data_IF_477587014682
#
_entry.id   IF_477587014682
#
_cell.length_a   1.000
_cell.length_b   1.000
_cell.length_c   1.000
_cell.angle_alpha   90.00
_cell.angle_beta   90.00
_cell.angle_gamma   90.00
#
_symmetry.space_group_name_H-M   'P 1'
#
loop_
_entity.id
_entity.type
_entity.pdbx_description
1 polymer ?
#
# COMPACT_ATOMS: atom_id res chain seq x y z
N UNK A 1 6.06 -0.43 -13.44
CA UNK A 1 5.94 -1.36 -14.54
C UNK A 1 6.59 -0.37 -15.36
N UNK A 2 6.74 -1.20 -16.27
CA UNK A 2 7.49 -0.12 -17.99
C UNK A 2 6.70 -0.65 -19.19
N UNK A 3 6.20 0.67 -19.65
CA UNK A 3 5.67 0.44 -20.97
C UNK A 3 6.55 0.56 -22.20
N UNK A 4 6.54 -0.52 -22.82
CA UNK A 4 7.14 -0.92 -24.29
C UNK A 4 6.71 0.21 -25.20
N UNK A 5 6.87 0.27 -26.43
CA UNK A 5 6.50 0.72 -27.72
C UNK A 5 7.64 0.40 -28.50
N UNK A 6 6.84 -0.04 -29.67
CA UNK A 6 7.54 -0.60 -31.52
C UNK A 6 6.70 -0.21 -32.36
N UNK A 7 7.47 -0.30 -33.43
CA UNK A 7 6.54 -0.15 -34.85
C UNK A 7 7.61 -0.31 -35.85
N UNK A 8 6.72 -1.04 -37.13
CA UNK A 8 7.07 -2.15 -37.99
C UNK A 8 6.98 -1.10 -39.12
N UNK A 9 8.03 -0.54 -39.90
CA UNK A 9 7.98 0.10 -40.96
C UNK A 9 7.81 -0.21 -41.97
N UNK A 10 8.29 -1.34 -41.95
CA UNK A 10 8.08 -2.24 -43.41
C UNK A 10 7.95 -3.82 -42.93
N UNK A 11 7.33 -4.97 -43.88
CA UNK A 11 7.42 -6.36 -43.81
C UNK A 11 6.36 -6.46 -42.95
N UNK A 12 6.02 -7.92 -42.31
CA UNK A 12 5.08 -8.82 -41.31
C UNK A 12 6.04 -9.44 -40.45
N UNK A 13 5.90 -10.04 -39.59
CA UNK A 13 5.91 -10.31 -38.07
C UNK A 13 4.77 -10.81 -37.71
N UNK A 14 5.10 -12.77 -37.66
CA UNK A 14 4.01 -13.41 -37.17
C UNK A 14 3.67 -13.57 -35.70
N UNK A 15 4.99 -12.98 -34.88
CA UNK A 15 4.61 -12.65 -33.60
C UNK A 15 6.03 -11.95 -32.98
N UNK A 16 5.85 -11.64 -31.75
CA UNK A 16 7.06 -10.50 -31.25
C UNK A 16 7.26 -11.10 -29.67
N UNK A 17 8.73 -10.73 -29.82
CA UNK A 17 9.28 -11.95 -28.59
C UNK A 17 10.23 -10.64 -27.53
N UNK A 18 9.66 -10.28 -26.14
CA UNK A 18 10.26 -9.34 -25.57
C UNK A 18 11.60 -10.02 -24.42
N UNK A 19 12.37 -10.00 -24.36
CA UNK A 19 13.24 -10.58 -23.29
C UNK A 19 13.30 -9.58 -22.13
N UNK A 20 13.93 -10.12 -21.19
CA UNK A 20 14.57 -8.95 -20.26
C UNK A 20 14.92 -10.07 -18.83
N UNK A 21 16.14 -9.76 -17.97
CA UNK A 21 16.95 -10.51 -17.27
C UNK A 21 15.87 -9.35 -15.55
N UNK A 22 15.12 -10.85 -15.19
CA UNK A 22 14.63 -10.16 -13.75
C UNK A 22 15.87 -9.76 -12.90
N UNK A 23 15.16 -9.72 -11.55
CA UNK A 23 15.97 -9.16 -10.10
C UNK A 23 16.65 -10.16 -9.87
N UNK A 24 16.02 -11.10 -9.83
CA UNK A 24 16.79 -12.88 -9.24
C UNK A 24 18.30 -12.88 -10.45
N UNK A 25 18.21 -12.38 -11.69
CA UNK A 25 19.32 -12.37 -12.64
C UNK A 25 18.94 -13.66 -13.41
N UNK A 26 17.18 -13.96 -13.44
CA UNK A 26 16.36 -15.01 -14.74
C UNK A 26 15.76 -14.52 -16.09
N UNK A 27 16.31 -15.39 -16.86
CA UNK A 27 15.53 -14.94 -18.08
C UNK A 27 14.16 -14.78 -17.75
N UNK A 28 13.56 -13.99 -18.48
CA UNK A 28 12.10 -13.97 -18.51
C UNK A 28 11.73 -13.17 -20.05
N UNK A 29 11.07 -14.48 -20.69
CA UNK A 29 10.66 -14.05 -22.45
C UNK A 29 9.21 -14.12 -21.84
N UNK A 30 8.29 -12.78 -23.12
CA UNK A 30 7.18 -12.02 -22.72
C UNK A 30 7.06 -13.10 -24.69
N UNK A 31 5.99 -12.78 -24.82
CA UNK A 31 5.25 -13.62 -26.26
C UNK A 31 3.85 -12.49 -27.15
N UNK A 32 4.00 -11.55 -28.05
CA UNK A 32 3.38 -11.33 -28.34
C UNK A 32 2.22 -11.51 -29.75
N UNK A 33 1.19 -11.09 -30.08
CA UNK A 33 0.94 -11.40 -31.41
C UNK A 33 1.21 -10.44 -32.28
N UNK A 34 1.27 -10.41 -33.74
CA UNK A 34 1.92 -9.77 -34.77
C UNK A 34 1.26 -8.58 -34.69
N UNK A 35 -0.12 -8.48 -34.37
CA UNK A 35 -0.53 -6.96 -34.00
C UNK A 35 0.09 -6.35 -33.10
N UNK A 36 0.68 -6.74 -32.03
CA UNK A 36 1.10 -6.15 -30.74
C UNK A 36 2.43 -4.79 -31.46
N UNK A 37 1.75 -3.31 -30.76
CA UNK A 37 2.58 -2.70 -31.02
C UNK A 37 3.32 -2.25 -29.24
N UNK A 38 2.88 -1.84 -28.35
CA UNK A 38 2.87 -1.65 -27.01
C UNK A 38 3.09 -3.16 -25.98
N UNK A 39 3.60 -3.36 -25.02
CA UNK A 39 3.44 -3.96 -23.98
C UNK A 39 4.06 -3.37 -22.57
N UNK A 40 2.98 -3.59 -21.43
CA UNK A 40 3.39 -3.50 -20.25
C UNK A 40 4.08 -4.64 -19.68
N UNK A 41 5.05 -4.34 -19.05
CA UNK A 41 5.62 -5.13 -18.25
C UNK A 41 5.86 -4.19 -16.81
N UNK A 42 5.44 -5.61 -15.84
CA UNK A 42 4.62 -5.57 -14.17
C UNK A 42 5.38 -6.61 -13.43
N UNK A 43 5.77 -6.28 -12.23
CA UNK A 43 6.65 -6.74 -11.45
C UNK A 43 7.84 -6.62 -10.80
N UNK A 44 8.46 -4.97 -12.01
CA UNK A 44 9.78 -4.50 -11.74
C UNK A 44 10.07 -3.54 -10.50
N UNK A 45 11.50 -4.00 -9.56
CA UNK A 45 11.58 -3.02 -8.88
C UNK A 45 11.93 -1.53 -9.15
N UNK A 46 11.23 -1.09 -8.96
CA UNK A 46 11.77 0.99 -8.59
C UNK A 46 12.60 1.45 -8.67
N UNK A 47 13.30 1.81 -9.45
CA UNK A 47 14.58 2.31 -9.70
C UNK A 47 15.64 2.05 -9.69
N UNK A 48 15.40 0.87 -10.44
CA UNK A 48 16.13 -0.37 -11.11
C UNK A 48 16.95 -0.38 -12.68
N UNK A 49 17.95 -0.07 -13.29
CA UNK A 49 17.69 -0.23 -14.54
C UNK A 49 17.44 -1.83 -15.03
N UNK A 50 16.97 -1.91 -16.31
CA UNK A 50 16.16 -3.44 -17.05
C UNK A 50 17.02 -2.67 -18.26
N UNK A 51 17.06 -4.24 -19.18
CA UNK A 51 17.19 -4.17 -20.72
C UNK A 51 16.42 -4.99 -21.07
N UNK A 52 15.89 -4.13 -22.21
CA UNK A 52 14.53 -5.16 -23.01
C UNK A 52 15.06 -5.83 -24.20
N UNK A 53 15.12 -6.53 -24.89
CA UNK A 53 15.49 -7.13 -26.16
C UNK A 53 13.82 -7.23 -26.81
N UNK A 54 13.44 -6.87 -27.65
CA UNK A 54 12.46 -7.39 -28.64
C UNK A 54 13.05 -8.17 -29.86
N UNK A 55 12.32 -8.83 -30.01
CA UNK A 55 12.75 -9.89 -31.37
C UNK A 55 11.24 -9.58 -32.18
N UNK A 56 11.37 -10.04 -33.14
CA UNK A 56 10.35 -10.13 -34.46
C UNK A 56 10.36 -11.80 -34.88
N UNK A 57 9.14 -12.15 -35.03
CA UNK A 57 9.22 -13.83 -35.33
C UNK A 57 8.69 -13.96 -36.99
N UNK A 58 9.23 -14.49 -37.85
CA UNK A 58 9.03 -14.78 -38.96
C UNK A 58 9.07 -15.98 -39.95
N UNK A 59 7.71 -16.72 -39.89
CA UNK A 59 8.04 -17.71 -40.06
C UNK A 59 9.09 -18.62 -38.62
N UNK A 60 10.06 -19.55 -39.91
CA UNK A 60 11.21 -19.76 -38.63
C UNK A 60 12.31 -19.26 -38.32
N UNK A 61 12.50 -17.74 -38.31
CA UNK A 61 13.35 -16.69 -38.72
C UNK A 61 13.02 -16.03 -37.66
N UNK A 62 13.74 -15.71 -36.80
CA UNK A 62 13.73 -14.79 -35.50
C UNK A 62 15.02 -13.54 -35.85
N UNK A 63 14.21 -12.65 -35.97
CA UNK A 63 14.75 -11.25 -36.36
C UNK A 63 15.01 -9.60 -35.12
N UNK A 64 16.11 -9.78 -34.86
CA UNK A 64 16.87 -8.91 -33.95
C UNK A 64 18.34 -8.88 -33.06
N UNK A 65 18.21 -8.66 -31.89
CA UNK A 65 17.20 -7.98 -30.82
C UNK A 65 17.28 -6.29 -31.53
N UNK A 66 15.98 -5.18 -30.93
CA UNK A 66 16.19 -4.41 -30.59
C UNK A 66 16.40 -3.71 -29.09
N UNK A 67 17.02 -3.56 -28.48
CA UNK A 67 17.38 -3.13 -27.02
C UNK A 67 17.21 -1.73 -26.62
N UNK A 68 16.35 -1.85 -25.83
CA UNK A 68 16.16 -0.43 -25.17
C UNK A 68 16.37 -1.12 -23.66
N UNK A 69 17.33 0.15 -23.35
CA UNK A 69 17.59 0.53 -21.68
C UNK A 69 16.64 1.91 -20.98
N UNK A 70 15.88 0.90 -19.88
CA UNK A 70 15.52 2.17 -19.06
C UNK A 70 15.30 2.03 -17.21
N UNK A 71 15.55 2.44 -17.21
CA UNK A 71 15.26 2.89 -15.15
C UNK A 71 14.24 2.99 -14.77
N UNK A 72 13.49 2.42 -14.07
CA UNK A 72 11.97 1.99 -13.63
C UNK A 72 11.65 3.45 -12.76
N UNK A 73 10.38 4.09 -13.07
CA UNK A 73 10.19 5.52 -11.92
C UNK A 73 10.54 4.87 -10.70
N UNK A 74 10.53 5.63 -9.54
CA UNK A 74 10.77 5.43 -8.38
C UNK A 74 9.30 4.78 -7.83
N UNK A 75 9.63 4.36 -6.78
CA UNK A 75 7.77 4.18 -6.59
C UNK A 75 7.14 5.60 -6.08
N UNK A 76 6.08 5.68 -5.96
CA UNK A 76 5.59 6.87 -5.47
C UNK A 76 5.60 6.80 -4.10
N UNK A 77 6.64 8.18 -3.43
CA UNK A 77 6.37 8.45 -2.04
C UNK A 77 5.10 8.53 -1.78
N UNK A 78 4.40 7.38 -0.97
CA UNK A 78 2.90 8.06 -0.13
C UNK A 78 3.59 9.74 0.38
N UNK A 79 2.34 10.41 -0.50
CA UNK A 79 2.56 12.39 -0.20
C UNK A 79 2.06 11.92 1.21
N UNK A 80 2.62 11.96 2.06
CA UNK A 80 2.16 12.18 3.77
C UNK A 80 1.37 13.50 3.52
N UNK A 81 0.01 13.29 3.39
CA UNK A 81 -0.50 14.90 3.30
C UNK A 81 0.09 15.87 3.91
N UNK A 82 0.06 17.34 3.27
CA UNK A 82 0.98 18.63 3.86
C UNK A 82 0.86 18.89 5.45
N UNK A 83 -0.69 18.24 6.14
CA UNK A 83 -0.73 18.36 7.32
C UNK A 83 -0.77 16.77 8.29
N UNK A 84 -0.34 16.90 9.52
CA UNK A 84 -0.83 15.92 10.02
C UNK A 84 -2.44 15.34 10.68
N UNK A 85 -2.84 14.15 10.14
CA UNK A 85 -4.34 14.32 10.79
C UNK A 85 -4.38 14.72 11.84
N UNK A 86 -6.09 15.15 12.44
CA UNK A 86 -6.23 15.45 13.82
C UNK A 86 -6.88 14.52 14.42
N UNK A 87 -6.90 14.37 15.53
CA UNK A 87 -8.06 13.63 16.47
C UNK A 87 -8.59 14.81 17.17
N UNK A 88 -9.89 14.20 17.06
CA UNK A 88 -11.04 15.30 17.27
C UNK A 88 -11.51 15.07 18.63
N UNK A 89 -12.66 15.01 19.06
CA UNK A 89 -13.23 14.18 20.54
C UNK A 89 -13.44 12.80 20.40
N UNK A 90 -13.11 12.68 21.69
CA UNK A 90 -13.26 11.08 22.03
C UNK A 90 -14.50 10.87 23.03
N UNK A 91 -14.94 10.40 23.11
CA UNK A 91 -16.69 9.75 23.62
C UNK A 91 -17.02 8.58 23.86
N UNK A 92 -17.60 8.49 25.14
CA UNK A 92 -17.86 6.73 25.62
C UNK A 92 -19.56 7.08 25.57
N UNK A 93 -20.07 6.22 24.32
CA UNK A 93 -21.56 6.19 23.79
C UNK A 93 -22.10 5.02 25.09
N UNK A 94 -21.94 4.13 24.76
CA UNK A 94 -22.76 2.61 25.08
C UNK A 94 -21.39 2.24 26.09
N UNK A 95 -21.94 2.38 27.91
CA UNK A 95 -21.45 1.84 29.03
C UNK A 95 -22.22 1.07 29.35
N UNK A 96 -21.57 -0.25 29.52
CA UNK A 96 -22.34 -1.39 30.54
C UNK A 96 -21.34 -2.10 31.42
N UNK A 97 -21.90 -2.85 32.25
CA UNK A 97 -20.95 -3.24 33.56
C UNK A 97 -19.68 -3.89 33.32
N UNK A 98 -19.48 -4.73 31.83
CA UNK A 98 -18.52 -5.42 32.11
C UNK A 98 -17.73 -4.47 30.36
N UNK A 99 -18.53 -3.64 29.91
CA UNK A 99 -17.39 -3.05 28.44
C UNK A 99 -18.37 -1.68 28.13
N UNK A 100 -17.37 -1.09 27.29
CA UNK A 100 -17.90 0.19 27.17
C UNK A 100 -17.76 0.17 25.58
N UNK A 101 -18.44 1.03 24.79
CA UNK A 101 -18.34 1.58 23.26
C UNK A 101 -17.67 2.77 23.39
N UNK A 102 -16.56 3.26 22.66
CA UNK A 102 -15.92 4.67 22.16
C UNK A 102 -16.16 5.19 21.40
N UNK A 103 -16.08 6.39 20.95
CA UNK A 103 -16.40 6.80 19.59
C UNK A 103 -15.75 7.98 19.76
N UNK A 104 -14.76 8.37 18.40
CA UNK A 104 -13.93 9.70 18.15
C UNK A 104 -14.50 10.57 16.78
N UNK A 105 -13.90 11.30 16.43
CA UNK A 105 -13.72 12.57 15.21
C UNK A 105 -12.37 12.66 15.23
N UNK A 106 -12.34 12.78 13.89
CA UNK A 106 -10.90 13.18 12.83
C UNK A 106 -11.71 14.28 11.93
N UNK A 107 -11.69 15.52 12.42
CA UNK A 107 -12.08 16.71 11.68
C UNK A 107 -11.00 16.72 10.49
N UNK A 108 -9.66 16.31 10.67
CA UNK A 108 -8.78 16.44 8.93
C UNK A 108 -7.76 15.50 8.81
N UNK A 109 -7.45 15.09 7.66
CA UNK A 109 -6.60 13.97 7.08
C UNK A 109 -7.25 12.44 7.83
N UNK A 110 -6.44 11.74 7.87
CA UNK A 110 -6.72 10.50 7.76
C UNK A 110 -5.55 9.54 8.25
N UNK A 111 -5.84 8.42 9.68
CA UNK A 111 -4.83 7.77 10.38
C UNK A 111 -4.74 6.52 9.69
N UNK A 112 -3.63 5.36 9.56
CA UNK A 112 -3.22 4.43 9.25
C UNK A 112 -4.02 3.66 10.39
N UNK A 113 -4.05 3.56 11.71
CA UNK A 113 -4.67 3.03 12.60
C UNK A 113 -5.15 3.85 13.71
N UNK A 114 -5.60 3.23 15.25
CA UNK A 114 -5.64 3.84 16.13
C UNK A 114 -5.81 2.57 17.57
N UNK A 115 -5.37 3.76 18.43
CA UNK A 115 -4.63 2.61 19.56
C UNK A 115 -5.59 3.31 20.87
N UNK A 116 -6.32 2.33 21.46
CA UNK A 116 -6.95 3.06 22.70
C UNK A 116 -5.95 2.49 23.45
N UNK A 117 -5.48 3.08 24.70
CA UNK A 117 -4.76 2.94 25.64
C UNK A 117 -5.84 3.24 27.07
N UNK A 118 -5.53 2.05 28.11
CA UNK A 118 -6.29 2.20 29.60
C UNK A 118 -5.73 1.28 30.58
N UNK A 119 -5.91 1.37 31.73
CA UNK A 119 -5.84 0.43 32.79
C UNK A 119 -6.72 -0.02 33.48
N UNK A 120 -6.48 -1.12 33.64
CA UNK A 120 -7.71 -2.61 33.88
C UNK A 120 -7.32 -2.21 35.09
N UNK A 121 -8.53 -3.12 35.97
CA UNK A 121 -9.15 -3.07 37.50
C UNK A 121 -7.91 -3.35 38.35
N UNK A 122 -6.73 -4.26 37.54
CA UNK A 122 -5.36 -4.18 38.46
C UNK A 122 -4.74 -3.25 38.25
N UNK A 123 -4.18 -2.18 37.40
CA UNK A 123 -3.97 -1.01 37.27
C UNK A 123 -2.79 -1.29 36.48
N UNK A 124 -3.02 -2.89 35.52
CA UNK A 124 -1.79 -3.02 34.39
C UNK A 124 -2.61 -2.38 33.10
N UNK A 125 -1.63 -1.89 32.06
CA UNK A 125 -1.79 -0.66 30.86
C UNK A 125 -2.24 -1.85 29.80
N UNK A 126 -3.55 -1.36 29.04
CA UNK A 126 -4.16 -2.38 28.68
C UNK A 126 -4.18 -1.49 26.71
N UNK A 127 -4.06 -2.58 26.03
CA UNK A 127 -4.17 -1.90 24.34
C UNK A 127 -4.59 -2.14 23.52
N UNK A 128 -5.47 -1.91 22.80
CA UNK A 128 -6.59 -2.00 21.91
C UNK A 128 -6.37 -1.34 20.79
N UNK A 129 -5.68 -2.38 19.42
CA UNK A 129 -5.77 -1.91 18.34
C UNK A 129 -6.90 -1.48 17.52
N UNK A 130 -6.96 -0.50 16.37
CA UNK A 130 -8.56 -0.31 15.75
C UNK A 130 -7.86 -0.16 14.17
N UNK A 131 -8.49 -0.52 13.37
CA UNK A 131 -7.96 0.23 12.09
C UNK A 131 -8.38 1.60 12.06
N UNK A 132 -7.50 2.29 11.14
CA UNK A 132 -7.63 3.59 10.58
C UNK A 132 -8.85 4.47 9.99
N UNK A 133 -9.68 3.13 9.67
CA UNK A 133 -11.34 3.63 9.04
C UNK A 133 -12.13 3.54 10.15
N UNK A 134 -12.03 3.17 11.19
CA UNK A 134 -12.58 3.13 12.53
C UNK A 134 -12.75 4.64 13.14
N UNK A 135 -13.98 4.67 14.00
CA UNK A 135 -14.38 5.70 14.76
C UNK A 135 -15.24 5.33 15.95
N UNK A 136 -14.85 3.93 16.08
CA UNK A 136 -15.54 3.29 17.45
C UNK A 136 -14.78 1.99 17.66
N UNK A 137 -14.38 1.64 18.69
CA UNK A 137 -14.67 0.48 19.57
C UNK A 137 -15.19 0.40 20.62
N UNK A 138 -15.32 -1.29 20.62
CA UNK A 138 -15.83 -1.97 22.24
C UNK A 138 -14.48 -2.13 22.71
N UNK A 139 -14.49 -1.89 24.61
CA UNK A 139 -13.56 -2.33 24.96
C UNK A 139 -14.24 -3.13 26.05
N UNK A 140 -14.22 -4.78 26.14
CA UNK A 140 -14.82 -5.25 26.86
C UNK A 140 -13.80 -6.07 27.87
N UNK A 141 -14.65 -6.40 29.37
CA UNK A 141 -13.89 -6.77 30.42
C UNK A 141 -13.18 -6.00 31.24
N UNK A 142 -14.29 -5.05 31.44
CA UNK A 142 -14.17 -4.12 32.49
C UNK A 142 -14.51 -4.68 33.49
N UNK A 143 -14.55 -3.78 34.82
CA UNK A 143 -14.97 -4.43 36.44
C UNK A 143 -16.06 -3.31 36.33
N UNK A 144 -16.79 -3.89 36.45
CA UNK A 144 -18.05 -3.28 37.16
C UNK A 144 -17.95 -2.26 38.47
N UNK A 145 -18.88 -0.57 38.15
CA UNK A 145 -18.73 0.51 39.20
C UNK A 145 -17.50 0.98 39.20
N UNK A 146 -16.26 1.11 38.71
CA UNK A 146 -15.01 1.69 38.46
C UNK A 146 -14.95 2.44 37.18
N UNK A 147 -13.89 3.86 37.21
CA UNK A 147 -13.91 4.49 36.93
C UNK A 147 -12.94 4.30 35.84
N UNK A 148 -12.76 3.84 34.54
CA UNK A 148 -12.12 4.01 33.97
C UNK A 148 -11.51 5.30 32.71
N UNK A 149 -10.33 5.53 32.89
CA UNK A 149 -9.35 6.41 31.62
C UNK A 149 -9.37 5.95 30.76
N UNK A 150 -9.70 6.04 29.85
CA UNK A 150 -9.24 5.44 27.78
C UNK A 150 -8.81 6.58 27.52
N UNK A 151 -7.27 6.67 26.75
CA UNK A 151 -6.21 7.54 25.90
C UNK A 151 -6.25 6.84 24.60
N UNK A 152 -7.03 7.86 23.30
CA UNK A 152 -6.81 7.25 22.06
C UNK A 152 -5.55 7.64 21.31
N UNK A 153 -5.39 7.13 20.82
CA UNK A 153 -3.95 7.94 20.00
C UNK A 153 -4.10 7.23 18.32
N UNK A 154 -3.26 8.36 17.27
CA UNK A 154 -3.83 7.89 16.33
C UNK A 154 -2.32 7.81 15.65
N UNK A 155 -2.08 6.47 14.52
CA UNK A 155 -0.93 6.66 13.86
C UNK A 155 -0.44 6.89 12.30
N UNK A 156 -0.20 7.67 12.15
CA UNK A 156 0.24 8.48 10.72
C UNK A 156 1.70 8.05 10.73
N UNK A 157 1.70 6.85 9.50
CA UNK A 157 3.14 6.87 8.61
C UNK A 157 3.71 6.01 10.08
N UNK A 158 5.11 6.79 10.56
CA UNK A 158 5.97 6.25 11.70
C UNK A 158 5.52 7.35 12.96
N UNK A 159 4.71 8.05 13.00
CA UNK A 159 4.26 9.03 14.29
C UNK A 159 2.79 8.25 14.57
N UNK A 160 2.97 8.68 16.34
CA UNK A 160 1.58 8.85 17.15
C UNK A 160 1.12 9.85 17.69
N UNK A 161 -0.10 10.25 17.32
CA UNK A 161 -0.57 11.58 17.78
C UNK A 161 -1.33 11.40 18.67
N UNK A 162 -1.75 12.16 19.35
CA UNK A 162 -2.56 12.25 20.82
C UNK A 162 -1.83 12.73 22.08
N UNK A 163 -2.12 12.22 22.92
CA UNK A 163 -3.55 11.64 23.43
C UNK A 163 -4.78 12.46 23.18
N UNK A 164 -6.00 11.78 23.15
CA UNK A 164 -7.14 12.33 23.53
C UNK A 164 -7.79 11.52 24.61
N UNK A 165 -8.01 11.85 25.63
CA UNK A 165 -8.60 11.20 26.84
C UNK A 165 -10.52 11.66 27.06
N UNK A 166 -11.22 10.48 27.70
CA UNK A 166 -12.32 10.61 27.87
C UNK A 166 -12.35 11.40 29.51
#
# INVERSE_FOLDING_TARGET
>A
SVQLEWSVPEGTFDSFTVQYIDVQGQPQELHFDSGSRTATVSGLLPSHPYKFNLYGVWGQTRLGPISADTITAAAPAQEEPPFPPRLGELTASHVSPDSVQLEWSVPEGSFDSFTVQYKDAQGQPQVVPVDGGSRTVTVPGLSPSRRYKFNLYGVWGRKRLGPIST
#
